data_IF_413012748151
#
_entry.id   IF_413012748151
#
_cell.length_a   1.000
_cell.length_b   1.000
_cell.length_c   1.000
_cell.angle_alpha   90.00
_cell.angle_beta   90.00
_cell.angle_gamma   90.00
#
_symmetry.space_group_name_H-M   'P 1'
#
loop_
_entity.id
_entity.type
_entity.pdbx_description
1 polymer ?
#
# COMPACT_ATOMS: atom_id res chain seq x y z
N UNK A 1 2.62 1.83 15.76
CA UNK A 1 2.00 1.52 14.46
C UNK A 1 1.92 2.43 13.16
N UNK A 2 2.18 3.84 13.74
CA UNK A 2 2.37 4.42 12.32
C UNK A 2 3.75 4.08 11.28
N UNK A 3 4.84 3.96 12.08
CA UNK A 3 5.79 3.25 11.36
C UNK A 3 5.83 2.24 10.91
N UNK A 4 5.03 1.32 11.49
CA UNK A 4 4.63 0.26 10.72
C UNK A 4 3.60 0.33 9.54
N UNK A 5 3.30 0.86 9.30
CA UNK A 5 1.94 1.57 8.38
C UNK A 5 3.37 1.59 7.48
N UNK A 6 3.88 2.71 7.27
CA UNK A 6 5.01 3.42 6.51
C UNK A 6 6.03 2.36 6.06
N UNK A 7 6.76 1.78 7.13
CA UNK A 7 7.30 0.38 6.52
C UNK A 7 6.66 -0.77 5.12
N UNK A 8 5.41 -1.29 5.76
CA UNK A 8 4.65 -1.42 4.93
C UNK A 8 4.36 -1.55 3.76
N UNK A 9 4.27 0.31 3.60
CA UNK A 9 4.18 0.85 2.18
C UNK A 9 5.54 0.79 1.72
N UNK A 10 6.45 1.17 2.24
CA UNK A 10 7.93 1.16 1.54
C UNK A 10 8.37 -0.29 0.79
N UNK A 11 7.83 -1.31 1.95
CA UNK A 11 8.13 -3.01 1.36
C UNK A 11 7.43 -2.89 0.61
N UNK A 12 6.45 -2.97 0.31
CA UNK A 12 5.72 -2.79 -1.00
C UNK A 12 6.28 -2.58 -2.36
N UNK A 13 6.26 -1.05 -2.08
CA UNK A 13 7.14 -0.09 -3.24
C UNK A 13 8.21 -0.86 -3.68
N UNK A 14 9.13 -0.85 -2.95
CA UNK A 14 10.47 -1.65 -2.92
C UNK A 14 10.09 -3.37 -4.23
N UNK A 15 9.46 -4.09 -3.50
CA UNK A 15 8.91 -5.61 -4.25
C UNK A 15 9.03 -4.80 -5.82
N UNK A 16 7.87 -4.37 -5.51
CA UNK A 16 7.12 -3.60 -7.16
C UNK A 16 8.64 -2.85 -7.98
N UNK A 17 9.66 -2.24 -7.21
CA UNK A 17 10.41 -1.76 -7.77
C UNK A 17 11.40 -2.71 -8.48
N UNK A 18 11.74 -3.93 -7.64
CA UNK A 18 12.38 -5.10 -7.98
C UNK A 18 11.88 -5.54 -9.40
N UNK A 19 10.49 -5.95 -9.18
CA UNK A 19 9.75 -6.78 -10.07
C UNK A 19 10.09 -5.73 -11.78
N UNK A 20 9.97 -4.63 -11.76
CA UNK A 20 10.17 -3.55 -12.71
C UNK A 20 11.64 -4.13 -13.09
N UNK A 21 12.57 -4.13 -12.22
CA UNK A 21 13.97 -4.53 -12.77
C UNK A 21 13.96 -5.38 -13.54
N UNK A 22 13.15 -6.83 -12.72
CA UNK A 22 13.73 -8.10 -13.81
C UNK A 22 12.81 -7.98 -14.61
N UNK A 23 11.79 -7.07 -15.06
CA UNK A 23 10.71 -7.32 -16.20
C UNK A 23 11.20 -8.45 -17.45
N UNK A 24 12.53 -7.47 -17.57
CA UNK A 24 13.05 -8.47 -19.24
C UNK A 24 14.33 -9.69 -18.98
N UNK A 25 14.41 -9.72 -17.86
CA UNK A 25 15.71 -10.81 -17.23
C UNK A 25 14.78 -11.66 -16.68
N UNK A 26 14.00 -11.86 -15.79
CA UNK A 26 13.34 -12.70 -14.94
C UNK A 26 12.68 -12.68 -14.81
N UNK A 27 11.43 -13.23 -15.61
CA UNK A 27 9.69 -13.37 -15.29
C UNK A 27 9.55 -14.11 -14.31
N UNK A 28 10.02 -15.33 -13.52
CA UNK A 28 10.11 -15.89 -12.58
C UNK A 28 10.20 -15.17 -11.56
N UNK A 29 11.28 -14.58 -11.31
CA UNK A 29 11.56 -13.71 -9.73
C UNK A 29 11.10 -12.44 -9.94
N UNK A 30 10.28 -11.77 -11.41
CA UNK A 30 9.86 -10.96 -11.49
C UNK A 30 8.28 -11.16 -10.52
N UNK A 31 7.70 -12.19 -10.79
CA UNK A 31 6.36 -12.95 -10.50
C UNK A 31 6.64 -12.80 -8.89
N UNK A 32 7.47 -13.66 -8.31
CA UNK A 32 7.31 -14.19 -6.91
C UNK A 32 7.58 -12.01 -6.54
N UNK A 33 8.41 -11.05 -6.96
CA UNK A 33 8.70 -10.31 -6.14
C UNK A 33 6.84 -9.58 -6.26
N UNK A 34 6.11 -9.26 -7.32
CA UNK A 34 4.91 -8.90 -7.35
C UNK A 34 3.68 -9.96 -6.48
N UNK A 35 4.21 -10.63 -6.52
CA UNK A 35 3.28 -11.61 -4.97
C UNK A 35 3.60 -11.50 -3.65
N UNK A 36 4.72 -10.77 -3.10
CA UNK A 36 5.26 -9.95 -2.33
C UNK A 36 4.66 -9.10 -1.92
N UNK A 37 4.97 -8.15 -2.95
CA UNK A 37 4.11 -6.59 -2.99
C UNK A 37 2.22 -7.07 -2.71
N UNK A 38 1.81 -8.22 -2.76
CA UNK A 38 0.12 -8.53 -2.95
C UNK A 38 -0.17 -8.25 -1.38
N UNK A 39 1.23 -9.37 -1.10
CA UNK A 39 0.87 -9.96 0.14
C UNK A 39 1.14 -9.05 1.30
N UNK A 40 1.58 -8.15 1.00
CA UNK A 40 2.47 -6.41 1.90
C UNK A 40 0.63 -5.99 2.00
N UNK A 41 0.17 -5.72 0.80
CA UNK A 41 -0.99 -4.81 0.32
C UNK A 41 -1.90 -5.23 0.79
N UNK A 42 -2.45 -6.65 0.93
CA UNK A 42 -3.37 -7.22 2.03
C UNK A 42 -3.49 -6.94 3.30
N UNK A 43 -1.83 -7.03 4.13
CA UNK A 43 -1.80 -6.84 5.52
C UNK A 43 -2.33 -5.21 5.95
N UNK A 44 -1.97 -4.35 5.08
CA UNK A 44 -2.19 -2.88 5.04
C UNK A 44 -3.74 -3.09 4.87
N UNK A 45 -4.53 -3.58 3.70
CA UNK A 45 -6.02 -3.58 4.20
C UNK A 45 -6.91 -4.48 5.13
N UNK A 46 -5.79 -5.61 5.27
CA UNK A 46 -6.43 -5.99 6.57
C UNK A 46 -6.03 -5.41 7.76
N UNK A 47 -5.08 -4.69 8.10
CA UNK A 47 -5.13 -3.66 9.00
C UNK A 47 -6.21 -2.49 9.57
N UNK A 48 -6.37 -2.15 8.85
CA UNK A 48 -7.50 -0.97 8.35
C UNK A 48 -8.42 -1.16 9.17
N UNK A 49 -8.91 -0.30 10.38
CA UNK A 49 -9.76 -0.43 11.54
C UNK A 49 -11.24 0.53 11.44
N UNK A 50 -11.32 0.08 10.40
CA UNK A 50 -12.40 1.07 9.20
C UNK A 50 -14.25 1.50 10.66
N UNK A 51 -13.80 0.92 12.01
CA UNK A 51 -14.86 1.39 12.66
C UNK A 51 -14.58 2.43 13.59
N UNK A 52 -12.75 2.95 13.36
CA UNK A 52 -12.45 3.09 14.63
C UNK A 52 -12.56 5.09 13.56
N UNK A 53 -12.30 4.64 12.31
CA UNK A 53 -11.62 5.62 10.69
C UNK A 53 -13.10 6.44 10.41
N UNK A 54 -14.10 5.48 9.70
CA UNK A 54 -15.20 5.56 9.71
C UNK A 54 -15.69 6.07 7.83
N UNK A 55 -16.10 7.32 7.42
CA UNK A 55 -15.69 7.57 6.30
C UNK A 55 -14.47 7.76 5.49
N UNK A 56 -13.56 7.96 5.79
CA UNK A 56 -12.42 8.27 5.90
C UNK A 56 -11.59 7.29 5.13
N UNK A 57 -11.59 6.14 6.33
CA UNK A 57 -11.32 4.53 6.33
C UNK A 57 -11.54 3.81 5.28
N UNK A 58 -13.22 3.96 5.48
CA UNK A 58 -13.64 3.40 4.20
C UNK A 58 -13.40 3.59 2.68
N UNK A 59 -12.98 4.60 2.34
CA UNK A 59 -12.69 5.39 1.62
C UNK A 59 -11.34 4.96 1.08
N UNK A 60 -10.43 4.73 1.99
CA UNK A 60 -9.18 4.44 1.87
C UNK A 60 -8.99 2.86 1.75
N UNK A 61 -9.78 2.31 2.44
CA UNK A 61 -9.86 0.66 2.14
C UNK A 61 -9.85 0.26 0.52
N UNK A 62 -11.17 1.32 0.04
CA UNK A 62 -11.95 0.96 -1.64
C UNK A 62 -10.81 1.18 -2.21
N UNK A 63 -9.99 2.31 -1.98
CA UNK A 63 -8.96 2.75 -2.83
C UNK A 63 -7.78 1.95 -2.45
N UNK A 64 -7.30 0.80 -1.61
CA UNK A 64 -6.34 -0.05 -1.49
C UNK A 64 -6.64 -1.30 -2.35
N UNK A 65 -8.08 -1.43 -1.98
CA UNK A 65 -9.03 -2.68 -2.80
C UNK A 65 -8.94 -2.55 -4.19
N UNK A 66 -9.15 -1.41 -4.46
CA UNK A 66 -8.86 -1.51 -6.32
C UNK A 66 -7.54 -1.37 -6.91
N UNK A 67 -6.73 -1.05 -5.71
CA UNK A 67 -5.06 -1.16 -6.34
C UNK A 67 -4.77 -2.68 -6.67
N UNK A 68 -4.57 -3.24 -5.09
CA UNK A 68 -4.74 -5.01 -5.50
C UNK A 68 -5.06 -5.41 -6.58
N UNK A 69 -6.53 -5.26 -6.97
CA UNK A 69 -7.44 -5.69 -8.43
C UNK A 69 -6.38 -5.14 -9.76
N UNK A 70 -6.34 -4.15 -9.50
CA UNK A 70 -4.97 -3.69 -10.45
C UNK A 70 -3.93 -4.01 -10.47
N UNK A 71 -3.35 -4.55 -9.50
CA UNK A 71 -2.08 -5.40 -9.36
C UNK A 71 -2.27 -7.00 -10.02
N UNK A 72 -3.00 -6.82 -9.20
CA UNK A 72 -3.75 -8.67 -9.89
C UNK A 72 -3.75 -8.80 -11.27
N UNK A 73 -4.63 -8.10 -11.65
CA UNK A 73 -4.75 -8.19 -12.95
C UNK A 73 -3.48 -8.02 -13.80
N UNK A 74 -2.98 -6.60 -13.45
CA UNK A 74 -1.11 -6.55 -14.22
C UNK A 74 0.08 -7.85 -14.19
N UNK A 75 -0.47 -8.79 -12.92
CA UNK A 75 0.49 -9.89 -12.41
C UNK A 75 0.56 -11.00 -13.50
N UNK A 76 -1.18 -10.91 -13.44
CA UNK A 76 -1.81 -12.14 -14.76
C UNK A 76 -1.35 -11.83 -16.10
N UNK A 77 -1.60 -10.70 -16.73
CA UNK A 77 -1.21 -10.20 -18.13
C UNK A 77 0.35 -9.69 -18.21
N UNK A 78 1.39 -9.79 -17.39
CA UNK A 78 2.51 -9.28 -17.32
C UNK A 78 2.65 -8.38 -17.83
N UNK A 79 1.60 -7.29 -17.21
CA UNK A 79 2.10 -5.77 -17.84
C UNK A 79 2.77 -4.73 -16.65
N UNK A 80 3.94 -4.52 -17.31
CA UNK A 80 4.60 -3.91 -16.89
C UNK A 80 4.29 -2.02 -16.67
N UNK A 81 3.56 -1.32 -17.51
CA UNK A 81 3.02 -0.37 -17.33
C UNK A 81 1.91 -0.17 -16.03
N UNK A 82 0.87 -1.08 -15.92
CA UNK A 82 0.16 -1.06 -14.90
C UNK A 82 0.81 -1.90 -13.46
N UNK A 83 1.96 -2.31 -13.38
CA UNK A 83 2.75 -2.45 -12.52
C UNK A 83 3.40 -1.03 -11.95
N UNK A 84 3.90 -0.51 -12.63
CA UNK A 84 4.75 0.72 -12.42
C UNK A 84 2.89 2.20 -12.14
N UNK A 85 2.21 1.89 -12.65
CA UNK A 85 1.23 2.87 -12.16
C UNK A 85 0.61 2.40 -10.54
N UNK A 86 0.56 1.36 -10.53
CA UNK A 86 0.23 0.89 -9.14
C UNK A 86 1.24 0.86 -7.98
N UNK A 87 3.04 1.19 -8.73
CA UNK A 87 3.76 1.56 -7.56
C UNK A 87 3.47 3.27 -7.17
N UNK A 88 3.72 3.45 -8.16
CA UNK A 88 3.74 5.22 -8.47
C UNK A 88 1.98 6.12 -7.42
N UNK A 89 1.17 5.04 -7.50
CA UNK A 89 -0.16 5.32 -6.29
C UNK A 89 0.39 5.30 -4.88
N UNK A 90 0.87 3.42 -4.47
CA UNK A 90 1.10 3.36 -3.41
C UNK A 90 2.23 4.75 -2.89
N UNK A 91 3.31 4.69 -3.80
CA UNK A 91 4.22 5.85 -3.08
C UNK A 91 3.82 7.12 -3.07
N UNK A 92 2.44 7.52 -3.69
CA UNK A 92 1.47 9.03 -3.24
C UNK A 92 1.14 8.52 -2.23
N UNK A 93 0.52 7.02 -1.62
CA UNK A 93 -0.56 6.86 -0.66
C UNK A 93 1.00 7.22 0.65
N UNK A 94 1.59 6.48 0.72
CA UNK A 94 2.50 6.85 1.32
C UNK A 94 2.66 8.49 1.98
N UNK A 95 3.03 9.08 1.35
CA UNK A 95 3.42 10.46 1.48
C UNK A 95 2.48 10.73 1.92
N UNK A 96 0.75 10.71 1.92
CA UNK A 96 -0.05 10.95 2.49
C UNK A 96 0.02 10.46 3.90
N UNK A 97 0.40 9.43 3.90
CA UNK A 97 0.50 9.17 5.56
C UNK A 97 1.19 9.63 6.19
N UNK A 98 2.64 9.54 5.08
CA UNK A 98 3.65 10.48 6.21
C UNK A 98 3.00 11.68 6.65
N UNK A 99 2.37 12.28 5.83
CA UNK A 99 1.86 13.90 6.37
C UNK A 99 0.76 13.95 7.38
N UNK A 100 0.12 12.69 7.33
CA UNK A 100 -1.15 12.34 8.61
C UNK A 100 -0.44 11.86 9.86
N UNK A 101 0.58 11.06 9.52
CA UNK A 101 0.95 10.91 10.70
C UNK A 101 2.06 12.19 11.38
N UNK A 102 2.52 13.31 10.84
CA UNK A 102 3.70 14.38 11.18
C UNK A 102 2.18 15.16 11.42
N UNK A 103 1.00 15.03 11.70
CA UNK A 103 -0.09 16.38 11.39
C UNK A 103 -0.12 16.64 13.39
N UNK A 104 -0.40 17.65 13.64
CA UNK A 104 -1.22 17.94 14.86
C UNK A 104 -2.60 17.09 15.25
N UNK A 105 -3.19 16.97 14.04
CA UNK A 105 -4.73 16.69 13.78
C UNK A 105 -4.57 15.40 14.15
N UNK A 106 -3.46 14.65 14.02
CA UNK A 106 -3.09 12.75 13.79
C UNK A 106 -2.77 12.58 15.60
N UNK A 107 -1.83 13.74 16.08
CA UNK A 107 -1.57 13.62 17.40
C UNK A 107 -2.74 13.97 18.20
N UNK A 108 -3.60 14.64 18.31
CA UNK A 108 -5.30 15.67 18.97
C UNK A 108 -6.25 13.90 18.93
N UNK A 109 -6.46 13.27 17.47
CA UNK A 109 -7.21 11.81 17.38
C UNK A 109 -6.25 10.65 17.97
N UNK A 110 -5.30 10.61 18.09
CA UNK A 110 -3.91 9.46 18.95
C UNK A 110 -4.78 9.88 20.43
N UNK A 111 -4.51 11.00 21.02
CA UNK A 111 -4.71 11.09 22.14
C UNK A 111 -6.17 11.09 22.68
N UNK A 112 -6.74 11.26 21.98
CA UNK A 112 -8.44 11.21 22.46
C UNK A 112 -8.76 9.58 22.59
N UNK A 113 -8.63 9.21 21.88
CA UNK A 113 -8.61 7.50 21.79
C UNK A 113 -7.62 6.68 22.82
N UNK A 114 -6.38 7.56 22.86
CA UNK A 114 -5.85 6.99 24.66
C UNK A 114 -6.71 7.57 25.79
N UNK A 115 -7.03 8.63 25.66
CA UNK A 115 -7.99 8.91 26.56
C UNK A 115 -9.58 7.84 27.15
N UNK A 116 -10.03 7.24 26.13
CA UNK A 116 -10.82 6.86 26.17
C UNK A 116 -10.38 4.94 26.55
#
# INVERSE_FOLDING_TARGET
>A
QSELVLMMFSGSIKFLDKALELADTDKAEMSENISKAKNVLLEIISSLNIDDTGEIGTTLLNAYKRLFQKLNAAHMDDDTEKIEEVRDSLAELEEVWEKIFSSEDYAKFKMNKAVK
#
